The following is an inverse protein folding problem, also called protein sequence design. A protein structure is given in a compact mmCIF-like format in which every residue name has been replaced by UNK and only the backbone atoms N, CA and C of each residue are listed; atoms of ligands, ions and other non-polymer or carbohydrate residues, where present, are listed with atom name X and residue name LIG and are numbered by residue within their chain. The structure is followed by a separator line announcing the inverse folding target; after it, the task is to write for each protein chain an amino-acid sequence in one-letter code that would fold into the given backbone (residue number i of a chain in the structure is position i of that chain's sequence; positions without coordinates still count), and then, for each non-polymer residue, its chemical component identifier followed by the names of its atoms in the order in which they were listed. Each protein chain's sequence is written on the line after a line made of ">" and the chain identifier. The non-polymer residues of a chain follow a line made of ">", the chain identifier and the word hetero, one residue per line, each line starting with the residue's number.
data_IF_374566596905
#
_entry.id   IF_374566596905
#
_cell.length_a   1.000
_cell.length_b   1.000
_cell.length_c   1.000
_cell.angle_alpha   90.00
_cell.angle_beta   90.00
_cell.angle_gamma   90.00
#
_symmetry.space_group_name_H-M   'P 1'
#
loop_
_entity.id
_entity.type
_entity.pdbx_description
1 polymer ?
#
# COMPACT_ATOMS: atom_id res chain seq x y z
N UNK A 1 -20.05 11.55 -1.43
CA UNK A 1 -21.15 11.19 -1.03
C UNK A 1 -21.20 10.42 0.00
N UNK A 2 -22.37 10.42 0.66
CA UNK A 2 -22.70 10.44 2.43
C UNK A 2 -23.39 9.40 2.55
N UNK A 3 -23.26 8.10 3.37
CA UNK A 3 -24.18 7.43 3.86
C UNK A 3 -24.47 7.39 4.89
N UNK A 4 -25.43 7.43 5.56
CA UNK A 4 -26.09 7.52 6.93
C UNK A 4 -26.89 6.28 7.03
N UNK A 5 -27.69 6.54 8.53
CA UNK A 5 -28.38 5.52 9.10
C UNK A 5 -29.24 5.90 10.07
N UNK A 6 -30.28 5.38 10.23
CA UNK A 6 -31.10 6.04 11.24
C UNK A 6 -31.86 4.77 11.58
N UNK A 7 -31.74 4.37 12.88
CA UNK A 7 -32.63 3.49 13.36
C UNK A 7 -33.99 3.51 14.42
N UNK A 8 -34.68 3.90 14.68
CA UNK A 8 -35.83 3.93 14.78
C UNK A 8 -36.46 5.43 15.26
N UNK A 9 -36.23 5.94 16.64
CA UNK A 9 -36.18 7.21 17.25
C UNK A 9 -35.06 7.07 17.29
N UNK A 10 -33.47 6.38 17.27
CA UNK A 10 -32.39 7.08 17.68
C UNK A 10 -31.91 8.39 16.59
N UNK A 11 -31.10 8.88 17.08
CA UNK A 11 -30.37 10.06 16.03
C UNK A 11 -29.91 9.54 14.38
N UNK A 12 -29.46 9.98 13.48
CA UNK A 12 -29.04 9.91 12.15
C UNK A 12 -27.66 9.84 12.61
N UNK A 13 -26.95 8.67 12.23
CA UNK A 13 -25.45 8.22 12.29
C UNK A 13 -24.84 8.67 10.78
N UNK A 14 -23.73 8.53 10.66
CA UNK A 14 -23.13 9.08 9.10
C UNK A 14 -22.11 7.64 9.60
N UNK A 15 -22.34 6.54 8.60
CA UNK A 15 -21.07 5.59 8.47
C UNK A 15 -20.37 5.87 7.47
N UNK A 16 -20.44 6.45 6.33
CA UNK A 16 -19.34 6.33 5.38
C UNK A 16 -19.46 8.27 5.21
N UNK A 17 -18.29 8.59 5.13
CA UNK A 17 -18.42 10.20 4.10
C UNK A 17 -17.65 9.54 3.29
N UNK A 18 -17.65 10.10 2.03
CA UNK A 18 -16.53 9.83 1.03
C UNK A 18 -16.57 11.39 0.04
N UNK A 19 -15.18 11.73 -0.38
CA UNK A 19 -15.10 12.85 -1.20
C UNK A 19 -14.48 12.54 -2.35
N UNK A 20 -14.37 13.15 -3.27
CA UNK A 20 -14.03 12.66 -4.67
C UNK A 20 -13.42 14.28 -5.14
N UNK A 21 -12.34 13.60 -5.99
CA UNK A 21 -11.52 15.02 -6.37
C UNK A 21 -12.23 15.74 -7.87
N UNK A 22 -11.92 16.50 -9.00
CA UNK A 22 -12.54 16.88 -9.50
C UNK A 22 -12.53 16.06 -10.85
N UNK A 23 -11.46 15.15 -10.82
CA UNK A 23 -11.78 13.94 -11.74
C UNK A 23 -12.11 12.35 -11.32
N UNK A 24 -13.43 12.79 -10.24
CA UNK A 24 -14.02 11.85 -9.64
C UNK A 24 -13.62 10.77 -8.88
N UNK A 25 -11.94 10.74 -8.47
CA UNK A 25 -11.37 9.49 -8.17
C UNK A 25 -11.52 10.51 -6.50
N UNK A 26 -11.24 9.42 -5.38
CA UNK A 26 -11.89 9.28 -4.30
C UNK A 26 -10.24 10.29 -3.61
N UNK A 27 -10.98 11.18 -3.46
CA UNK A 27 -9.87 11.99 -2.24
C UNK A 27 -9.90 11.71 -1.00
N UNK A 28 -11.19 11.89 -0.23
CA UNK A 28 -11.00 11.09 1.15
C UNK A 28 -11.88 10.25 1.72
N UNK A 29 -11.80 9.32 2.57
CA UNK A 29 -12.94 8.11 2.89
C UNK A 29 -12.92 8.45 4.36
N UNK A 30 -14.18 8.74 5.57
CA UNK A 30 -13.98 8.80 6.40
C UNK A 30 -14.94 8.21 7.51
N UNK A 31 -14.91 7.49 8.18
CA UNK A 31 -15.77 5.88 8.67
C UNK A 31 -16.20 6.99 10.31
N UNK A 32 -17.99 6.70 10.17
CA UNK A 32 -18.37 6.79 12.00
C UNK A 32 -18.65 8.53 11.50
N UNK A 33 -18.37 9.40 10.61
CA UNK A 33 -18.21 10.77 10.43
C UNK A 33 -16.57 11.41 11.62
N UNK A 34 -16.14 10.24 12.38
CA UNK A 34 -14.66 10.45 12.84
C UNK A 34 -13.49 10.91 11.89
N UNK A 35 -12.95 12.04 12.60
CA UNK A 35 -11.17 12.66 11.72
C UNK A 35 -9.91 11.54 11.84
N UNK A 36 -10.22 10.73 13.46
CA UNK A 36 -9.19 9.80 13.43
C UNK A 36 -9.33 8.69 12.53
N UNK A 37 -10.82 8.36 11.75
CA UNK A 37 -10.75 6.73 10.89
C UNK A 37 -11.37 7.86 8.99
N UNK A 38 -10.04 8.80 9.27
CA UNK A 38 -10.66 9.77 7.67
C UNK A 38 -8.97 9.30 7.37
N UNK A 39 -9.06 8.72 6.09
CA UNK A 39 -7.49 8.32 5.21
C UNK A 39 -8.15 9.50 3.76
N UNK A 40 -6.85 9.86 3.66
CA UNK A 40 -6.17 10.77 2.07
C UNK A 40 -5.80 9.68 1.32
N UNK A 41 -6.00 10.28 -0.09
CA UNK A 41 -5.55 9.47 -1.35
C UNK A 41 -5.04 10.78 -1.78
N UNK A 42 -3.77 10.22 -2.69
CA UNK A 42 -2.98 10.94 -3.54
C UNK A 42 -3.00 10.29 -4.73
N UNK A 43 -2.85 10.78 -5.78
CA UNK A 43 -2.63 9.95 -7.26
C UNK A 43 -1.48 11.39 -8.03
N UNK A 44 -0.79 10.72 -8.69
CA UNK A 44 0.20 11.45 -9.86
C UNK A 44 -0.82 11.52 -11.00
N UNK A 45 0.17 12.15 -12.09
CA UNK A 45 -0.58 13.07 -13.39
C UNK A 45 -1.60 11.47 -14.02
N UNK A 46 -1.36 10.36 -13.78
CA UNK A 46 -1.65 9.13 -15.04
C UNK A 46 -2.99 8.74 -14.12
N UNK A 47 -3.33 9.22 -12.69
CA UNK A 47 -4.44 8.04 -11.89
C UNK A 47 -4.00 7.53 -11.08
N UNK A 48 -2.60 6.77 -10.62
CA UNK A 48 -2.18 6.25 -10.01
C UNK A 48 -2.17 6.39 -8.63
N UNK A 49 -2.28 5.61 -7.92
CA UNK A 49 -2.57 5.94 -6.17
C UNK A 49 -0.84 6.27 -5.61
N UNK A 50 -0.65 7.08 -5.22
CA UNK A 50 0.75 7.46 -5.14
C UNK A 50 0.71 7.27 -3.34
N UNK A 51 -0.38 7.46 -2.58
CA UNK A 51 -0.51 7.33 -1.01
C UNK A 51 -1.51 7.45 -0.47
N UNK A 52 -1.90 6.79 0.79
CA UNK A 52 -2.67 6.48 1.38
C UNK A 52 -2.06 7.42 2.71
N UNK A 53 -3.17 8.05 3.42
CA UNK A 53 -2.45 8.71 4.52
C UNK A 53 -3.45 8.68 5.99
N UNK A 54 -3.61 8.45 7.23
CA UNK A 54 -4.33 8.85 7.79
C UNK A 54 -4.15 8.45 9.49
N UNK A 55 -4.77 9.01 10.66
CA UNK A 55 -3.88 8.87 11.89
C UNK A 55 -3.41 7.31 11.84
N UNK A 56 -4.42 6.19 11.93
CA UNK A 56 -3.84 4.61 12.11
C UNK A 56 -2.99 4.34 10.84
N UNK A 57 -2.76 4.61 9.91
CA UNK A 57 -2.09 3.81 8.76
C UNK A 57 -1.63 5.16 7.81
N UNK A 58 -0.22 5.00 7.11
CA UNK A 58 0.45 5.18 5.72
C UNK A 58 0.88 4.63 5.25
N UNK A 59 0.38 4.86 3.51
CA UNK A 59 0.94 3.72 2.75
C UNK A 59 1.80 4.91 1.74
N UNK A 60 2.50 4.71 0.98
CA UNK A 60 3.21 5.38 -0.30
C UNK A 60 3.43 4.45 -1.02
N UNK A 61 3.03 4.48 -2.38
CA UNK A 61 3.52 3.55 -3.78
C UNK A 61 4.24 4.46 -4.62
N UNK A 62 5.52 3.52 -4.92
CA UNK A 62 6.33 4.64 -5.68
C UNK A 62 6.32 3.64 -7.28
N UNK A 63 6.34 4.27 -8.00
CA UNK A 63 6.51 4.11 -9.71
C UNK A 63 7.83 4.02 -10.02
N UNK A 64 7.95 5.48 -10.74
CA UNK A 64 9.07 5.78 -11.67
C UNK A 64 9.92 6.87 -10.68
N UNK A 65 10.41 6.45 -9.43
CA UNK A 65 10.53 7.33 -8.24
C UNK A 65 10.47 6.48 -7.09
N UNK A 66 11.42 6.74 -6.06
CA UNK A 66 11.98 5.42 -4.49
C UNK A 66 12.97 5.04 -4.30
N UNK A 67 12.72 3.59 -3.81
CA UNK A 67 13.50 2.84 -3.53
C UNK A 67 14.28 1.38 -4.83
N UNK A 68 12.97 1.61 -5.53
CA UNK A 68 13.16 0.36 -6.82
C UNK A 68 13.37 0.72 -7.96
N UNK A 69 13.29 -0.22 -8.68
CA UNK A 69 14.05 0.12 -10.32
C UNK A 69 12.56 0.46 -10.74
N UNK A 70 12.84 2.07 -11.04
CA UNK A 70 12.02 2.84 -11.70
C UNK A 70 11.05 2.20 -12.77
N UNK A 71 9.50 2.59 -12.91
CA UNK A 71 8.77 2.00 -14.00
C UNK A 71 7.42 2.65 -14.38
N UNK A 72 7.75 2.92 -15.71
CA UNK A 72 7.28 3.58 -16.39
C UNK A 72 5.10 3.30 -16.72
N UNK A 73 5.26 2.04 -16.60
CA UNK A 73 3.89 1.26 -17.17
C UNK A 73 2.81 1.13 -16.37
N UNK A 74 3.23 1.21 -14.76
CA UNK A 74 1.93 1.43 -13.74
C UNK A 74 2.84 0.15 -12.87
N UNK A 75 3.37 -0.87 -13.09
CA UNK A 75 3.92 -1.61 -12.37
C UNK A 75 4.66 -0.64 -10.47
N UNK A 76 4.58 -1.11 -9.44
CA UNK A 76 5.20 -0.20 -8.71
C UNK A 76 6.20 -1.24 -8.47
N UNK A 77 7.33 0.22 -8.04
CA UNK A 77 9.00 0.19 -8.13
C UNK A 77 9.19 -0.35 -6.93
N UNK A 78 8.50 0.53 -5.69
CA UNK A 78 8.63 0.13 -4.20
C UNK A 78 7.38 0.82 -3.29
N UNK A 79 7.05 0.14 -2.30
CA UNK A 79 5.89 0.80 -1.34
C UNK A 79 6.91 0.87 0.16
N UNK A 80 6.12 1.95 0.71
CA UNK A 80 6.40 2.13 2.07
C UNK A 80 4.86 2.19 2.72
N UNK A 81 5.02 1.88 4.10
CA UNK A 81 4.15 1.75 5.10
C UNK A 81 4.76 2.37 6.38
N UNK A 82 3.49 2.72 7.23
CA UNK A 82 3.70 2.85 8.94
C UNK A 82 2.21 2.47 9.59
N UNK A 83 2.44 1.96 10.46
CA UNK A 83 0.93 1.85 11.65
C UNK A 83 0.96 3.39 12.38
N UNK A 84 -0.07 3.52 12.66
CA UNK A 84 -0.31 4.60 13.45
C UNK A 84 1.12 5.41 14.10
N UNK A 85 1.25 4.51 15.32
CA UNK A 85 1.34 5.15 16.27
C UNK A 85 3.77 4.73 16.34
N UNK A 86 3.54 3.90 15.01
CA UNK A 86 4.89 3.34 15.40
C UNK A 86 6.11 4.00 14.54
N UNK A 87 7.24 4.35 15.06
CA UNK A 87 8.22 5.45 14.55
C UNK A 87 8.72 4.26 13.16
N UNK A 88 8.87 3.18 13.18
CA UNK A 88 9.20 2.14 12.06
C UNK A 88 8.79 1.94 10.67
N UNK A 89 9.34 2.96 9.68
CA UNK A 89 8.90 2.75 8.57
C UNK A 89 9.06 1.24 7.89
N UNK A 90 8.73 0.71 7.16
CA UNK A 90 8.58 -1.36 6.27
C UNK A 90 8.20 -0.46 5.20
N UNK A 91 8.96 -1.18 4.20
CA UNK A 91 8.76 -1.31 2.91
C UNK A 91 9.23 -2.46 2.03
N UNK A 92 8.68 -2.84 0.87
CA UNK A 92 9.08 -3.30 -0.14
C UNK A 92 9.74 -3.16 -1.20
N UNK A 93 11.06 -3.28 -1.87
CA UNK A 93 11.39 -3.14 -3.35
C UNK A 93 10.70 -4.41 -4.00
N UNK A 94 10.36 -3.89 -5.04
CA UNK A 94 9.96 -4.71 -6.52
C UNK A 94 10.92 -5.10 -7.92
N UNK A 95 11.27 -6.43 -7.59
CA UNK A 95 11.43 -6.76 -9.12
C UNK A 95 10.43 -7.52 -10.46
N UNK A 96 10.91 -7.16 -11.05
CA UNK A 96 9.81 -7.86 -12.40
C UNK A 96 10.88 -8.47 -13.77
N UNK A 97 10.12 -9.43 -14.41
CA UNK A 97 10.80 -10.04 -15.66
C UNK A 97 10.66 -9.05 -16.91
N UNK A 98 11.20 -9.67 -17.97
CA UNK A 98 10.70 -8.71 -19.09
C UNK A 98 9.23 -8.80 -19.28
N UNK A 99 8.26 -9.92 -18.89
CA UNK A 99 7.31 -9.88 -19.18
C UNK A 99 6.08 -8.85 -17.80
N UNK A 100 6.98 -8.15 -17.45
CA UNK A 100 6.43 -7.98 -16.29
C UNK A 100 5.79 -8.21 -15.14
N UNK A 101 6.07 -9.69 -15.16
CA UNK A 101 5.61 -10.38 -13.53
C UNK A 101 7.04 -10.45 -12.51
N UNK A 102 6.00 -10.13 -11.32
CA UNK A 102 7.36 -9.62 -10.11
C UNK A 102 7.93 -10.90 -9.65
N UNK A 103 9.31 -10.60 -9.91
CA UNK A 103 10.23 -11.81 -9.54
C UNK A 103 10.19 -11.59 -8.01
N UNK A 104 10.36 -10.28 -7.68
CA UNK A 104 10.67 -9.98 -5.65
C UNK A 104 10.23 -8.96 -5.60
N UNK A 105 10.18 -9.33 -3.96
CA UNK A 105 9.53 -8.33 -3.42
C UNK A 105 10.25 -8.55 -1.90
N UNK A 106 11.55 -7.43 -1.96
CA UNK A 106 12.97 -7.60 -1.12
C UNK A 106 12.08 -6.25 0.19
N UNK A 107 12.05 -7.26 1.03
CA UNK A 107 11.57 -6.15 2.67
C UNK A 107 12.66 -5.47 3.04
N UNK A 108 12.60 -4.42 3.51
CA UNK A 108 13.44 -3.77 4.18
C UNK A 108 12.45 -2.85 5.28
N UNK A 109 13.38 -2.10 5.59
CA UNK A 109 12.65 -1.22 7.10
C UNK A 109 13.76 0.39 6.78
N UNK A 110 13.32 1.58 7.81
CA UNK A 110 13.34 2.64 7.15
C UNK A 110 12.67 3.54 5.59
N UNK A 111 12.74 4.45 5.74
CA UNK A 111 12.56 4.98 4.63
C UNK A 111 13.46 4.54 2.96
N UNK A 112 14.47 3.92 3.22
CA UNK A 112 15.08 3.77 2.08
C UNK A 112 15.37 2.58 2.13
N UNK A 113 14.47 1.58 2.90
CA UNK A 113 14.23 0.23 2.81
C UNK A 113 15.38 -0.59 2.77
N UNK A 114 16.54 0.02 4.00
CA UNK A 114 17.58 -0.65 3.44
C UNK A 114 18.12 -1.50 5.02
N UNK A 115 17.60 -1.73 6.14
CA UNK A 115 17.61 -2.51 7.23
C UNK A 115 16.91 -3.50 7.35
N UNK A 116 16.97 -4.49 8.15
CA UNK A 116 16.68 -6.04 8.12
C UNK A 116 16.36 -6.36 6.98
N UNK A 117 16.38 -6.00 6.13
CA UNK A 117 16.38 -7.14 4.69
C UNK A 117 16.34 -8.32 4.99
N UNK A 118 15.58 -8.89 3.94
CA UNK A 118 14.80 -10.80 3.72
C UNK A 118 14.57 -11.08 4.97
N UNK A 119 13.95 -10.11 6.06
CA UNK A 119 13.21 -10.65 7.32
C UNK A 119 11.45 -11.54 6.90
N UNK A 120 11.13 -10.30 5.92
CA UNK A 120 9.64 -10.91 5.25
C UNK A 120 9.68 -11.03 3.55
N UNK A 121 10.91 -10.76 2.67
CA UNK A 121 11.30 -10.91 1.65
C UNK A 121 10.47 -12.24 0.84
N UNK A 122 9.73 -11.65 -0.28
CA UNK A 122 9.27 -13.13 -1.14
C UNK A 122 9.78 -13.03 -2.47
N UNK A 123 10.32 -14.41 -2.97
CA UNK A 123 10.99 -14.79 -4.28
C UNK A 123 10.10 -15.38 -4.78
N UNK A 124 9.36 -15.02 -6.04
CA UNK A 124 8.80 -15.93 -7.09
C UNK A 124 9.41 -16.40 -7.82
N UNK A 125 10.01 -17.95 -7.68
CA UNK A 125 11.44 -18.92 -8.48
C UNK A 125 11.12 -19.91 -9.40
N UNK A 126 9.42 -19.78 -10.05
CA UNK A 126 9.04 -20.33 -11.46
C UNK A 126 7.66 -19.64 -11.52
N UNK A 127 7.50 -19.72 -12.93
CA UNK A 127 6.51 -19.45 -13.05
C UNK A 127 5.85 -20.61 -14.66
N UNK A 128 4.86 -20.45 -14.81
CA UNK A 128 4.42 -21.66 -15.74
C UNK A 128 3.92 -20.59 -17.56
N UNK A 129 3.85 -20.95 -18.05
CA UNK A 129 3.31 -20.47 -19.82
C UNK A 129 2.55 -19.70 -19.87
N UNK A 130 1.68 -20.01 -18.95
CA UNK A 130 0.60 -18.93 -18.47
C UNK A 130 0.70 -17.86 -17.61
N UNK A 131 1.51 -17.78 -16.97
CA UNK A 131 1.88 -16.94 -15.52
C UNK A 131 1.30 -17.42 -14.39
N UNK A 132 1.30 -18.64 -14.31
CA UNK A 132 0.68 -18.70 -12.87
C UNK A 132 2.21 -19.49 -12.27
N UNK A 133 1.97 -18.75 -10.57
CA UNK A 133 2.59 -19.15 -9.87
C UNK A 133 3.04 -20.69 -9.85
N UNK A 134 4.16 -21.44 -10.28
CA UNK A 134 4.19 -22.05 -9.68
C UNK A 134 5.36 -22.82 -7.84
N UNK A 135 6.40 -21.69 -7.93
CA UNK A 135 7.12 -21.63 -6.78
C UNK A 135 7.15 -21.02 -6.11
N UNK A 136 7.02 -20.31 -5.16
CA UNK A 136 7.49 -19.11 -4.26
C UNK A 136 8.42 -19.40 -2.93
N UNK A 137 9.77 -18.87 -2.57
CA UNK A 137 10.40 -18.50 -1.63
C UNK A 137 9.50 -17.48 -0.63
N UNK A 138 9.51 -17.70 0.74
CA UNK A 138 9.11 -16.56 1.73
C UNK A 138 9.92 -16.82 2.73
N UNK A 139 10.30 -15.92 3.02
CA UNK A 139 11.28 -15.58 4.67
C UNK A 139 10.66 -15.20 5.61
N UNK A 140 10.86 -15.74 6.90
CA UNK A 140 10.01 -15.06 8.05
C UNK A 140 10.81 -14.96 9.59
N UNK A 141 10.38 -14.16 9.98
CA UNK A 141 11.12 -13.56 11.70
C UNK A 141 11.01 -14.99 12.09
N UNK A 142 12.02 -15.63 12.91
CA UNK A 142 11.96 -16.39 13.54
C UNK A 142 12.00 -16.22 15.32
N UNK A 143 12.93 -14.65 15.35
CA UNK A 143 12.79 -14.03 16.80
C UNK A 143 12.46 -12.94 16.83
N UNK A 144 12.90 -12.37 17.80
CA UNK A 144 12.75 -10.36 18.11
C UNK A 144 13.97 -10.33 17.59
N UNK A 145 15.04 -10.81 17.67
CA UNK A 145 16.77 -10.25 16.80
C UNK A 145 17.31 -10.88 15.79
N UNK A 146 16.96 -10.65 14.54
CA UNK A 146 17.55 -10.92 13.18
C UNK A 146 18.69 -9.75 13.14
#
# INVERSE_FOLDING_TARGET
>A
MTVKHKLDALGEVTLVNNVYDDLGRLQSKSLHGSAVNKQTYTYNIRGWLTGVSGSKFTQNLYYNTGNGVVKYNGSISSMTWKSGNESTVRGYKFTYDGLDRMLNATYGETASISTNANRFSENVTGYDKNGNIKSLQRYGQTGASA
#
